data_IF_785884295241
#
_entry.id   IF_785884295241
#
_cell.length_a   1.000
_cell.length_b   1.000
_cell.length_c   1.000
_cell.angle_alpha   90.00
_cell.angle_beta   90.00
_cell.angle_gamma   90.00
#
_symmetry.space_group_name_H-M   'P 1'
#
loop_
_entity.id
_entity.type
_entity.pdbx_description
1 polymer ?
#
# COMPACT_ATOMS: atom_id res chain seq x y z
N UNK A 1 -5.38 0.72 -10.55
CA UNK A 1 -4.37 1.84 -11.06
C UNK A 1 -5.26 2.95 -11.57
N UNK A 2 -4.85 4.60 -11.83
CA UNK A 2 -5.15 5.86 -12.15
C UNK A 2 -4.48 6.28 -12.69
N UNK A 3 -5.28 6.85 -13.88
CA UNK A 3 -4.48 7.89 -14.44
C UNK A 3 -4.83 9.41 -14.03
N UNK A 4 -3.87 10.37 -13.52
CA UNK A 4 -4.16 11.67 -12.92
C UNK A 4 -4.61 12.48 -13.40
N UNK A 5 -5.01 13.41 -12.85
CA UNK A 5 -5.91 14.34 -13.68
C UNK A 5 -4.99 15.54 -14.29
N UNK A 6 -3.49 15.09 -14.08
CA UNK A 6 -2.61 15.59 -14.72
C UNK A 6 -1.60 15.08 -15.85
N UNK A 7 -2.44 13.66 -15.97
CA UNK A 7 -2.06 12.61 -17.00
C UNK A 7 -0.77 11.91 -16.37
N UNK A 8 0.19 11.52 -15.35
CA UNK A 8 0.83 10.69 -15.19
C UNK A 8 -0.15 9.60 -14.41
N UNK A 9 0.44 8.05 -14.41
CA UNK A 9 -0.35 7.49 -13.88
C UNK A 9 0.23 6.79 -12.52
N UNK A 10 -0.62 6.23 -11.77
CA UNK A 10 -0.69 6.02 -10.35
C UNK A 10 -0.48 4.44 -10.22
N UNK A 11 -0.03 3.23 -10.04
CA UNK A 11 -0.09 2.34 -9.90
C UNK A 11 0.17 1.88 -7.87
N UNK A 12 -0.65 1.16 -7.45
CA UNK A 12 -0.73 0.35 -5.80
C UNK A 12 -0.92 -1.15 -6.37
N UNK A 13 0.52 -1.35 -6.13
CA UNK A 13 0.57 -3.12 -6.00
C UNK A 13 1.22 -3.94 -4.61
N UNK A 14 1.57 -4.98 -5.18
CA UNK A 14 2.71 -5.43 -4.25
C UNK A 14 3.83 -5.60 -5.16
N UNK A 15 5.22 -5.18 -4.74
CA UNK A 15 6.01 -5.21 -5.36
C UNK A 15 6.91 -6.37 -5.56
N UNK A 16 6.57 -7.88 -5.32
CA UNK A 16 7.29 -8.83 -5.08
C UNK A 16 6.60 -9.88 -5.84
N UNK A 17 7.41 -10.91 -6.05
CA UNK A 17 7.28 -12.19 -7.02
C UNK A 17 6.17 -13.28 -6.38
N UNK A 18 6.60 -13.30 -5.31
CA UNK A 18 5.81 -14.37 -4.16
C UNK A 18 5.93 -12.94 -3.07
N UNK A 19 4.56 -13.42 -2.18
CA UNK A 19 4.20 -12.93 -0.92
C UNK A 19 3.29 -11.59 -0.93
N UNK A 20 2.89 -11.22 -0.21
CA UNK A 20 1.91 -9.86 0.03
C UNK A 20 2.32 -8.96 0.95
N UNK A 21 3.74 -8.53 1.51
CA UNK A 21 4.30 -8.20 2.64
C UNK A 21 4.98 -6.85 2.08
N UNK A 22 4.38 -6.10 0.88
CA UNK A 22 5.49 -5.09 0.86
C UNK A 22 4.30 -4.33 -0.57
N UNK A 23 3.58 -3.46 0.17
CA UNK A 23 2.92 -3.03 -0.76
C UNK A 23 3.00 -0.92 -1.08
N UNK A 24 3.48 -1.36 -2.16
CA UNK A 24 4.14 0.24 -2.89
C UNK A 24 3.54 0.72 -3.88
N UNK A 25 3.23 2.16 -3.89
CA UNK A 25 2.61 3.15 -4.92
C UNK A 25 3.93 3.31 -5.93
N UNK A 26 3.75 3.50 -7.48
CA UNK A 26 4.30 3.69 -7.73
C UNK A 26 3.91 4.97 -9.14
N UNK A 27 4.51 5.46 -9.24
CA UNK A 27 4.68 6.85 -10.12
C UNK A 27 4.89 6.45 -11.62
N UNK A 28 4.35 6.74 -13.03
CA UNK A 28 4.87 6.94 -14.11
C UNK A 28 4.46 8.03 -15.40
N UNK A 29 5.64 9.13 -15.32
CA UNK A 29 5.08 9.83 -16.44
C UNK A 29 5.28 9.74 -17.95
N UNK A 30 5.21 8.75 -18.44
CA UNK A 30 5.22 8.15 -19.26
C UNK A 30 4.08 7.10 -20.17
N UNK A 31 3.44 6.77 -19.61
CA UNK A 31 2.19 5.65 -19.69
C UNK A 31 2.08 4.62 -19.77
N UNK A 32 3.08 4.55 -18.22
CA UNK A 32 3.52 3.07 -17.69
C UNK A 32 4.48 2.74 -18.21
N UNK A 33 5.31 3.41 -19.28
CA UNK A 33 6.75 2.35 -19.49
C UNK A 33 7.75 2.19 -19.00
N UNK A 34 7.70 3.37 -17.80
CA UNK A 34 8.47 3.43 -16.64
C UNK A 34 8.35 3.61 -15.78
N UNK A 35 8.65 3.37 -14.10
CA UNK A 35 7.80 3.59 -12.78
C UNK A 35 9.12 4.12 -12.25
N UNK A 36 9.71 5.54 -12.98
CA UNK A 36 10.67 5.83 -12.12
C UNK A 36 10.42 6.32 -10.36
N UNK A 37 9.75 6.53 -9.70
CA UNK A 37 9.05 6.81 -8.64
C UNK A 37 8.02 5.77 -7.79
N UNK A 38 9.00 5.01 -6.98
CA UNK A 38 8.24 4.07 -5.76
C UNK A 38 8.59 4.41 -4.54
N UNK A 39 7.17 4.03 -3.37
CA UNK A 39 7.30 4.47 -2.51
C UNK A 39 6.70 3.43 -1.36
N UNK A 40 7.17 3.02 -0.56
CA UNK A 40 6.12 1.68 0.38
C UNK A 40 5.32 2.53 0.89
N UNK A 41 4.17 2.03 0.92
CA UNK A 41 2.62 2.71 1.66
C UNK A 41 2.69 1.40 3.21
N UNK A 42 3.24 0.52 3.16
CA UNK A 42 3.70 -1.04 3.91
C UNK A 42 4.58 -1.65 3.11
N UNK A 43 5.87 -2.17 4.48
CA UNK A 43 6.82 -2.94 4.58
C UNK A 43 7.35 -3.49 5.18
N UNK A 44 6.87 -5.11 5.53
CA UNK A 44 7.91 -5.91 6.08
C UNK A 44 9.33 -6.20 5.37
N UNK A 45 9.78 -6.99 6.40
CA UNK A 45 11.15 -7.83 5.82
C UNK A 45 10.96 -8.96 6.00
N UNK A 46 10.93 -10.17 5.62
CA UNK A 46 11.35 -11.65 5.64
C UNK A 46 12.43 -11.89 6.67
N UNK A 47 13.15 -10.97 6.55
CA UNK A 47 14.27 -10.90 7.56
C UNK A 47 13.49 -10.70 9.27
N UNK A 48 12.66 -10.05 9.51
CA UNK A 48 12.13 -9.11 10.51
C UNK A 48 11.35 -10.31 11.64
N UNK A 49 11.77 -12.12 10.96
CA UNK A 49 11.20 -13.19 12.12
C UNK A 49 10.81 -14.20 11.20
N UNK A 50 11.11 -15.49 10.94
CA UNK A 50 10.65 -16.41 10.51
C UNK A 50 8.89 -16.40 9.75
N UNK A 51 8.80 -15.54 8.85
CA UNK A 51 7.31 -15.46 8.31
C UNK A 51 6.22 -15.02 9.05
N UNK A 52 6.56 -14.10 10.29
CA UNK A 52 5.86 -13.13 11.15
C UNK A 52 5.69 -11.44 10.08
N UNK A 53 5.28 -11.57 9.03
CA UNK A 53 4.55 -10.35 8.62
C UNK A 53 3.46 -10.40 8.09
N UNK A 54 3.56 -9.35 7.95
CA UNK A 54 1.18 -8.22 7.26
C UNK A 54 1.55 -9.12 6.32
N UNK A 55 0.03 -9.02 5.70
CA UNK A 55 -0.58 -9.40 4.49
C UNK A 55 -1.24 -8.27 4.39
N UNK A 56 -1.04 -7.27 2.89
CA UNK A 56 -1.58 -6.41 2.24
C UNK A 56 -1.82 -6.77 0.85
N UNK A 57 -3.66 -6.61 0.66
CA UNK A 57 -4.43 -6.56 -0.16
C UNK A 57 -5.21 -6.16 -0.87
N UNK A 58 -5.63 -6.35 -2.36
CA UNK A 58 -6.88 -5.61 -3.20
C UNK A 58 -6.85 -4.15 -3.03
N UNK A 59 -5.68 -3.41 -3.12
CA UNK A 59 -5.55 -2.09 -3.15
C UNK A 59 -6.55 -1.56 -3.71
N UNK A 60 -7.02 -0.24 -3.41
CA UNK A 60 -7.68 0.66 -4.68
C UNK A 60 -7.51 2.41 -4.07
N UNK A 61 -7.43 3.08 -5.20
CA UNK A 61 -7.39 4.28 -5.84
C UNK A 61 -7.99 5.08 -5.86
N UNK A 62 -8.09 6.10 -5.81
CA UNK A 62 -9.13 7.63 -6.22
C UNK A 62 -8.14 8.69 -6.09
N UNK A 63 -8.01 9.92 -6.64
CA UNK A 63 -7.82 11.00 -6.31
C UNK A 63 -9.00 12.11 -6.08
N UNK A 64 -8.60 13.09 -5.17
CA UNK A 64 -10.08 13.99 -4.79
C UNK A 64 -9.65 15.15 -5.75
N UNK A 65 -10.61 16.30 -5.28
CA UNK A 65 -10.37 17.35 -6.00
C UNK A 65 -9.31 18.33 -6.20
N UNK A 66 -8.90 17.99 -4.85
CA UNK A 66 -7.98 19.22 -4.53
C UNK A 66 -6.39 18.18 -4.84
N UNK A 67 -6.03 17.03 -5.65
CA UNK A 67 -4.82 16.44 -6.38
C UNK A 67 -4.66 15.77 -5.05
N UNK A 68 -5.15 15.02 -3.82
CA UNK A 68 -4.40 14.30 -2.88
C UNK A 68 -4.88 12.83 -3.39
N UNK A 69 -3.84 11.90 -3.28
CA UNK A 69 -4.64 9.71 -3.71
C UNK A 69 -4.94 9.52 -1.92
N UNK A 70 -6.20 8.56 -2.37
CA UNK A 70 -6.76 8.46 -1.27
C UNK A 70 -6.48 6.64 -2.00
N UNK A 71 -5.68 5.80 -0.87
CA UNK A 71 -5.88 4.36 -0.58
C UNK A 71 -6.24 3.39 0.51
N UNK A 72 -7.00 2.52 -0.46
CA UNK A 72 -7.55 1.80 0.61
C UNK A 72 -7.02 0.05 0.33
N UNK A 73 -7.06 -0.62 1.74
CA UNK A 73 -6.87 -2.04 1.02
C UNK A 73 -7.00 -3.02 2.35
N UNK A 74 -6.83 -4.33 2.56
CA UNK A 74 -7.43 -5.21 3.41
C UNK A 74 -6.18 -5.40 3.92
N UNK A 75 -5.91 -5.54 5.33
CA UNK A 75 -4.62 -5.47 6.16
C UNK A 75 -4.85 -6.80 6.91
N UNK A 76 -4.17 -7.78 6.70
CA UNK A 76 -3.72 -8.78 8.00
C UNK A 76 -2.58 -8.72 8.94
N UNK A 77 -2.69 -8.78 9.86
CA UNK A 77 -2.01 -8.57 11.16
C UNK A 77 -0.89 -9.42 11.09
N UNK A 78 0.04 -8.90 10.96
CA UNK A 78 1.75 -10.03 12.17
C UNK A 78 0.91 -10.98 12.94
N UNK A 79 0.95 -12.47 12.95
CA UNK A 79 0.90 -12.94 14.23
C UNK A 79 1.14 -12.26 15.71
N UNK A 80 2.30 -11.71 15.92
CA UNK A 80 2.62 -11.20 16.88
C UNK A 80 2.09 -9.73 17.01
N UNK A 81 1.08 -9.10 16.53
CA UNK A 81 0.80 -7.65 16.16
C UNK A 81 -1.09 -7.79 16.70
N UNK A 82 -1.34 -9.36 16.45
CA UNK A 82 -2.87 -9.95 17.13
C UNK A 82 -3.10 -8.75 18.13
N UNK A 83 -4.20 -8.37 18.17
CA UNK A 83 -5.23 -7.71 19.57
C UNK A 83 -5.80 -8.66 20.47
N UNK A 84 -6.45 -8.77 21.21
CA UNK A 84 -7.72 -9.15 21.54
C UNK A 84 -8.27 -7.80 21.62
N UNK A 85 -9.71 -7.87 21.47
CA UNK A 85 -11.13 -7.09 21.16
C UNK A 85 -11.19 -7.34 22.73
N UNK A 86 -12.51 -6.61 23.94
CA UNK A 86 -12.46 -6.65 24.64
C UNK A 86 -13.66 -7.87 25.11
N UNK A 87 -14.53 -8.59 23.95
CA UNK A 87 -15.03 -9.71 24.51
C UNK A 87 -13.71 -11.15 23.76
N UNK A 88 -12.26 -11.07 23.78
CA UNK A 88 -11.62 -11.75 23.52
C UNK A 88 -11.51 -12.10 21.98
N UNK A 89 -11.70 -11.35 21.45
CA UNK A 89 -11.89 -11.88 19.97
C UNK A 89 -10.53 -11.11 19.31
N UNK A 90 -9.61 -12.06 18.55
CA UNK A 90 -8.94 -11.33 17.84
C UNK A 90 -8.97 -10.46 16.27
N UNK A 91 -8.34 -9.28 16.87
CA UNK A 91 -8.31 -8.21 15.88
C UNK A 91 -7.00 -8.25 14.53
N UNK A 92 -7.24 -9.69 13.65
CA UNK A 92 -6.60 -10.09 13.05
C UNK A 92 -6.77 -9.40 11.02
N UNK A 93 -7.81 -8.81 11.00
CA UNK A 93 -7.72 -8.41 9.83
C UNK A 93 -8.77 -7.19 10.10
N UNK A 94 -8.24 -5.99 8.97
CA UNK A 94 -9.33 -4.75 8.67
C UNK A 94 -9.12 -4.14 7.03
N UNK A 95 -9.31 -3.10 7.20
CA UNK A 95 -9.57 -1.98 5.87
C UNK A 95 -8.55 -1.25 6.74
N UNK A 96 -7.57 -0.82 5.75
CA UNK A 96 -6.48 0.28 6.24
C UNK A 96 -6.92 1.50 5.05
N UNK A 97 -6.31 2.57 5.61
CA UNK A 97 -6.33 3.73 4.71
C UNK A 97 -5.23 4.37 4.50
N UNK A 98 -4.38 5.15 3.63
CA UNK A 98 -3.32 5.83 3.56
C UNK A 98 -3.73 6.87 2.31
N UNK A 99 -3.46 8.53 2.79
CA UNK A 99 -3.38 9.65 2.76
C UNK A 99 -2.36 10.16 2.28
N UNK A 100 -2.04 10.56 0.83
CA UNK A 100 -1.16 11.35 0.67
C UNK A 100 -0.99 11.78 -0.90
N UNK A 101 0.19 12.47 -1.41
CA UNK A 101 -0.04 13.31 -2.90
C UNK A 101 1.03 13.04 -3.60
N UNK A 102 1.06 13.10 -4.70
CA UNK A 102 2.31 12.88 -5.44
C UNK A 102 3.80 13.33 -4.96
N UNK A 103 3.92 14.38 -4.71
CA UNK A 103 5.29 15.09 -3.72
C UNK A 103 5.73 13.62 -2.92
N UNK A 104 5.02 13.12 -2.30
CA UNK A 104 5.40 12.63 -0.99
C UNK A 104 5.40 11.02 -1.54
N UNK A 105 5.34 10.59 -3.10
CA UNK A 105 5.91 9.49 -3.68
C UNK A 105 6.66 10.05 -4.43
N UNK A 106 7.09 11.20 -4.82
CA UNK A 106 8.78 11.56 -5.25
C UNK A 106 9.62 11.61 -4.49
N UNK A 107 9.23 11.99 -3.45
CA UNK A 107 10.72 12.13 -1.96
C UNK A 107 11.24 11.01 -1.56
N UNK A 108 11.30 10.13 -2.70
CA UNK A 108 11.68 8.44 -2.25
C UNK A 108 13.49 8.29 -2.10
#
# INVERSE_FOLDING_TARGET
MLTLKNGKWVLVHNDLEEGRYSLAVALSDDEGRTWKWKRHIERDSAADGAGDVGRYHYPSIIQSSNGSLHVSYSYFAKKSAIKLDGEGRPLQKAIKYAHFNESWIMDS
#
